data_IF_643425056506
#
_entry.id   IF_643425056506
#
_cell.length_a   1.000
_cell.length_b   1.000
_cell.length_c   1.000
_cell.angle_alpha   90.00
_cell.angle_beta   90.00
_cell.angle_gamma   90.00
#
_symmetry.space_group_name_H-M   'P 1'
#
loop_
_entity.id
_entity.type
_entity.pdbx_description
1 polymer ?
#
# COMPACT_ATOMS: atom_id res chain seq x y z
N UNK A 1 -9.46 27.36 10.40
CA UNK A 1 -8.61 27.59 9.53
C UNK A 1 -8.49 25.50 9.13
N UNK A 2 -9.46 25.11 8.55
CA UNK A 2 -9.53 23.51 9.02
C UNK A 2 -10.23 23.19 7.33
N UNK A 3 -9.70 23.77 6.15
CA UNK A 3 -10.64 23.43 5.25
C UNK A 3 -9.42 22.75 3.89
N UNK A 4 -8.11 23.41 3.62
CA UNK A 4 -7.26 23.18 3.20
C UNK A 4 -6.63 21.47 2.76
N UNK A 5 -6.61 20.70 4.27
CA UNK A 5 -6.20 19.45 3.93
C UNK A 5 -7.58 18.44 3.45
N UNK A 6 -8.31 18.63 3.68
CA UNK A 6 -9.49 18.13 2.46
C UNK A 6 -9.19 17.93 0.83
N UNK A 7 -8.99 18.93 0.62
CA UNK A 7 -8.60 19.12 -0.59
C UNK A 7 -7.68 18.68 -1.36
N UNK A 8 -6.83 18.35 -0.32
CA UNK A 8 -5.14 17.25 -1.70
C UNK A 8 -5.24 16.00 -1.10
N UNK A 9 -5.99 15.27 -0.42
CA UNK A 9 -7.03 13.93 -0.46
C UNK A 9 -7.96 13.55 -1.59
N UNK A 10 -8.85 14.41 -1.83
CA UNK A 10 -9.60 14.50 -2.81
C UNK A 10 -8.74 14.47 -4.14
N UNK A 11 -8.14 15.75 -4.34
CA UNK A 11 -7.74 15.53 -5.43
C UNK A 11 -6.72 14.35 -5.59
N UNK A 12 -6.14 13.57 -4.73
CA UNK A 12 -5.18 13.29 -4.73
C UNK A 12 -5.76 11.79 -5.18
N UNK A 13 -6.94 11.36 -4.19
CA UNK A 13 -7.24 10.15 -4.53
C UNK A 13 -8.32 10.02 -6.51
N UNK A 14 -8.86 11.24 -6.28
CA UNK A 14 -9.13 11.56 -7.80
C UNK A 14 -8.26 11.40 -9.27
N UNK A 15 -6.82 12.83 -9.01
CA UNK A 15 -6.52 12.42 -9.93
C UNK A 15 -5.63 10.77 -9.95
N UNK A 16 -5.32 9.82 -8.80
CA UNK A 16 -5.35 8.87 -8.95
C UNK A 16 -6.48 7.61 -9.85
N UNK A 17 -7.54 8.51 -9.43
CA UNK A 17 -8.81 7.53 -9.96
C UNK A 17 -8.53 8.43 -11.54
N UNK A 18 -8.41 8.94 -12.17
CA UNK A 18 -8.78 9.24 -13.23
C UNK A 18 -7.77 9.46 -14.02
N UNK A 19 -6.71 9.70 -13.87
CA UNK A 19 -5.09 9.20 -14.73
C UNK A 19 -5.31 8.26 -14.98
N UNK A 20 -6.17 6.98 -14.65
CA UNK A 20 -5.96 5.50 -14.91
C UNK A 20 -7.46 4.91 -15.24
N UNK A 21 -8.59 5.65 -15.10
CA UNK A 21 -9.32 5.36 -16.13
C UNK A 21 -9.04 6.18 -17.86
N UNK A 22 -9.64 5.51 -18.94
CA UNK A 22 -9.61 6.30 -19.92
C UNK A 22 -10.49 7.03 -20.61
N UNK A 23 -11.30 7.59 -19.45
CA UNK A 23 -12.29 8.70 -19.66
C UNK A 23 -11.24 9.84 -20.16
N UNK A 24 -11.35 11.01 -21.45
CA UNK A 24 -11.07 11.91 -21.51
C UNK A 24 -11.23 13.05 -20.66
N UNK A 25 -11.10 13.20 -19.35
CA UNK A 25 -11.52 14.64 -18.51
C UNK A 25 -10.25 15.15 -18.43
N UNK A 26 -10.32 16.59 -19.32
CA UNK A 26 -9.00 17.35 -18.65
C UNK A 26 -9.03 17.25 -16.95
N UNK A 27 -8.05 16.48 -16.46
CA UNK A 27 -7.79 16.85 -14.62
C UNK A 27 -7.16 18.14 -14.21
N UNK A 28 -6.29 18.78 -15.14
CA UNK A 28 -5.83 19.51 -14.81
C UNK A 28 -6.87 21.01 -14.30
N UNK A 29 -7.74 20.76 -14.52
CA UNK A 29 -9.17 21.74 -14.66
C UNK A 29 -10.59 21.58 -13.43
N UNK A 30 -10.42 19.95 -13.35
CA UNK A 30 -11.48 19.97 -12.22
C UNK A 30 -11.66 20.41 -10.79
N UNK A 31 -12.40 20.95 -10.70
CA UNK A 31 -12.05 21.48 -9.01
C UNK A 31 -12.68 20.47 -8.00
N UNK A 32 -12.23 20.46 -6.99
CA UNK A 32 -12.01 19.39 -5.69
C UNK A 32 -13.01 19.03 -5.92
N UNK A 33 -14.40 19.61 -5.69
CA UNK A 33 -15.57 19.45 -5.43
C UNK A 33 -16.21 17.87 -6.47
N UNK A 34 -15.93 18.49 -7.94
CA UNK A 34 -16.51 17.98 -9.01
C UNK A 34 -15.84 16.76 -8.68
N UNK A 35 -14.76 16.61 -8.19
CA UNK A 35 -13.88 15.29 -7.84
C UNK A 35 -14.51 14.04 -6.87
N UNK A 36 -14.81 14.83 -5.82
CA UNK A 36 -15.63 14.03 -4.83
C UNK A 36 -16.94 13.86 -4.65
N UNK A 37 -17.42 14.35 -5.97
CA UNK A 37 -18.98 14.05 -6.12
C UNK A 37 -18.84 12.85 -6.86
N UNK A 38 -17.64 12.60 -7.76
CA UNK A 38 -17.88 11.71 -8.63
C UNK A 38 -17.21 10.36 -7.78
N UNK A 39 -16.74 10.16 -6.54
CA UNK A 39 -15.84 9.03 -5.65
C UNK A 39 -17.32 9.12 -5.07
N UNK A 40 -18.28 9.73 -4.31
CA UNK A 40 -19.09 9.73 -4.26
C UNK A 40 -20.07 8.88 -4.39
N UNK A 41 -20.49 9.20 -6.20
CA UNK A 41 -21.11 8.27 -7.05
C UNK A 41 -21.02 6.64 -6.69
N UNK A 42 -19.21 6.61 -6.98
CA UNK A 42 -18.86 5.23 -7.17
C UNK A 42 -18.80 4.61 -5.62
N UNK A 43 -19.75 5.02 -4.33
CA UNK A 43 -19.72 4.95 -3.21
C UNK A 43 -18.76 4.83 -2.43
N UNK A 44 -17.93 5.88 -2.38
CA UNK A 44 -16.90 6.26 -1.32
C UNK A 44 -17.83 7.35 -0.58
N UNK A 45 -17.43 7.52 0.91
CA UNK A 45 -17.48 8.43 1.58
C UNK A 45 -16.90 8.39 2.79
N UNK A 46 -16.60 9.49 2.98
CA UNK A 46 -15.71 10.39 4.11
C UNK A 46 -16.05 11.40 5.01
N UNK A 47 -15.15 11.54 5.98
CA UNK A 47 -15.29 12.50 7.34
C UNK A 47 -14.18 12.83 7.79
N UNK A 48 -13.35 14.07 7.37
CA UNK A 48 -12.09 13.82 8.08
C UNK A 48 -10.89 13.42 7.10
N UNK A 49 -10.12 12.19 8.26
CA UNK A 49 -9.25 11.67 8.12
C UNK A 49 -9.28 10.52 7.92
N UNK A 50 -10.80 9.65 7.44
CA UNK A 50 -11.49 8.92 7.34
C UNK A 50 -12.40 8.50 5.98
N UNK A 51 -12.05 7.28 5.45
CA UNK A 51 -13.09 7.08 4.12
C UNK A 51 -13.63 5.55 4.32
N UNK A 52 -14.99 5.14 3.96
CA UNK A 52 -14.70 3.94 3.29
C UNK A 52 -15.23 3.78 1.80
N UNK A 53 -15.27 2.59 1.47
CA UNK A 53 -16.26 2.59 -0.09
C UNK A 53 -16.10 0.51 0.17
N UNK A 54 -17.45 0.38 -0.55
CA UNK A 54 -17.91 -0.88 -0.39
C UNK A 54 -18.31 -0.93 -1.45
N UNK A 55 -18.55 -2.77 -1.36
CA UNK A 55 -18.43 -3.68 -2.21
C UNK A 55 -18.22 -3.00 -4.03
N UNK A 56 -16.92 -2.53 -3.91
CA UNK A 56 -16.42 -2.06 -5.50
C UNK A 56 -15.75 -2.54 -6.49
N UNK A 57 -15.92 -3.01 -7.55
CA UNK A 57 -15.05 -3.50 -8.42
C UNK A 57 -13.59 -3.39 -8.60
N UNK A 58 -12.19 -4.30 -8.28
CA UNK A 58 -10.89 -3.67 -7.89
C UNK A 58 -10.81 -3.40 -9.64
N UNK A 59 -11.25 -4.17 -10.81
CA UNK A 59 -11.14 -3.65 -11.86
C UNK A 59 -11.68 -2.41 -12.56
N UNK A 60 -12.86 -1.91 -11.99
CA UNK A 60 -13.17 -0.74 -12.47
C UNK A 60 -13.10 0.32 -11.74
N UNK A 61 -12.58 0.20 -10.57
CA UNK A 61 -11.83 1.56 -9.50
C UNK A 61 -10.48 1.98 -10.00
N UNK A 62 -9.89 1.32 -10.12
CA UNK A 62 -8.24 1.61 -10.89
C UNK A 62 -7.72 2.19 -9.24
N UNK A 63 -7.98 1.22 -7.83
CA UNK A 63 -7.15 1.84 -7.07
C UNK A 63 -6.01 1.08 -7.19
N UNK A 64 -5.87 0.05 -8.06
CA UNK A 64 -4.86 -0.62 -8.34
C UNK A 64 -4.38 -0.73 -9.55
N UNK A 65 -3.05 -0.81 -10.64
CA UNK A 65 -2.90 -0.76 -11.59
C UNK A 65 -1.95 -2.42 -10.91
N UNK A 66 -1.98 -3.49 -11.60
CA UNK A 66 -1.94 -4.48 -11.70
C UNK A 66 -0.05 -4.24 -12.40
N UNK A 67 0.89 -4.49 -11.68
CA UNK A 67 2.29 -4.64 -11.48
C UNK A 67 2.77 -3.08 -11.29
N UNK A 68 2.18 -2.50 -11.19
CA UNK A 68 2.66 -1.10 -10.74
C UNK A 68 2.75 -0.34 -9.21
N UNK A 69 3.38 -0.45 -8.55
CA UNK A 69 4.07 -0.12 -7.20
C UNK A 69 3.93 1.06 -6.75
N UNK A 70 3.08 1.65 -6.02
CA UNK A 70 2.62 2.90 -4.77
C UNK A 70 2.96 2.65 -3.82
N UNK A 71 3.12 4.04 -3.09
CA UNK A 71 3.33 3.67 -1.19
C UNK A 71 2.27 4.25 -1.45
N UNK A 72 1.42 3.94 0.07
CA UNK A 72 0.19 4.16 0.31
C UNK A 72 0.28 5.14 1.41
N UNK A 73 -0.34 6.24 0.83
CA UNK A 73 -0.14 7.81 1.66
C UNK A 73 -1.06 6.90 3.10
N UNK A 74 -1.81 6.74 2.78
CA UNK A 74 -3.33 6.62 4.14
C UNK A 74 -3.31 4.97 3.79
N UNK A 75 -3.29 4.55 5.34
CA UNK A 75 -3.73 3.15 6.00
C UNK A 75 -5.28 2.57 5.16
N UNK A 76 -5.41 1.12 5.18
CA UNK A 76 -6.72 1.19 4.88
C UNK A 76 -6.44 -0.29 5.07
N UNK A 77 -7.91 -0.64 5.70
CA UNK A 77 -8.24 -2.29 5.61
C UNK A 77 -9.14 -2.57 4.39
N UNK A 78 -8.94 -3.64 3.83
CA UNK A 78 -9.40 -4.18 2.43
C UNK A 78 -9.94 -5.43 2.88
N UNK A 79 -11.21 -5.73 2.70
CA UNK A 79 -11.97 -7.38 2.58
C UNK A 79 -12.29 -7.42 0.91
N UNK A 80 -11.61 -8.69 1.08
CA UNK A 80 -12.43 -9.37 -0.07
C UNK A 80 -13.76 -10.03 0.03
N UNK A 81 -14.53 -9.28 -0.15
CA UNK A 81 -15.34 -9.66 -0.79
C UNK A 81 -16.21 -11.12 -1.40
N UNK A 82 -15.69 -10.72 -2.95
CA UNK A 82 -15.94 -11.95 -3.85
C UNK A 82 -14.44 -12.29 -4.92
N UNK A 83 -14.18 -13.10 -5.72
CA UNK A 83 -13.32 -13.16 -6.71
C UNK A 83 -11.57 -13.71 -5.55
N UNK A 84 -10.37 -13.25 -6.11
CA UNK A 84 -9.30 -13.51 -5.66
C UNK A 84 -7.97 -12.63 -6.58
N UNK A 85 -7.48 -11.86 -5.37
CA UNK A 85 -6.48 -11.30 -5.89
C UNK A 85 -5.01 -11.59 -5.58
N UNK A 86 -3.34 -10.85 -5.68
CA UNK A 86 -2.31 -11.33 -5.30
C UNK A 86 -1.86 -9.68 -5.13
N UNK A 87 -1.70 -9.59 -3.47
CA UNK A 87 -0.48 -8.55 -3.21
C UNK A 87 0.90 -8.67 -3.05
N UNK A 88 1.49 -7.82 -3.55
CA UNK A 88 2.63 -7.36 -2.81
C UNK A 88 2.43 -6.10 -1.97
N UNK A 89 2.74 -6.61 0.03
CA UNK A 89 2.79 -5.24 0.65
C UNK A 89 4.02 -5.42 1.02
N UNK A 90 4.52 -4.65 1.53
CA UNK A 90 5.73 -4.68 1.78
C UNK A 90 6.80 -5.36 1.42
N UNK A 91 6.79 -5.75 -0.25
CA UNK A 91 7.54 -6.60 -0.49
C UNK A 91 7.25 -8.38 -0.17
N UNK A 92 6.74 -8.53 0.84
CA UNK A 92 5.62 -9.68 0.77
C UNK A 92 4.78 -10.36 -0.12
N UNK A 93 4.41 -11.41 -0.34
CA UNK A 93 3.49 -11.86 -1.55
C UNK A 93 2.05 -12.27 -0.98
N UNK A 94 0.99 -11.75 -1.00
CA UNK A 94 -0.15 -12.52 -0.17
C UNK A 94 -1.21 -12.88 -1.16
N UNK A 95 -1.37 -14.01 -1.22
CA UNK A 95 -2.84 -14.39 -2.46
C UNK A 95 -3.83 -14.47 -1.51
N UNK A 96 -4.92 -13.44 -1.55
CA UNK A 96 -6.19 -13.09 -1.06
C UNK A 96 -7.21 -14.08 -1.94
N UNK A 97 -8.42 -14.34 -0.98
CA UNK A 97 -9.27 -14.64 -1.26
C UNK A 97 -10.29 -13.96 -0.78
N UNK A 98 -11.83 -14.63 -1.25
CA UNK A 98 -13.23 -14.35 -0.66
C UNK A 98 -12.47 -14.13 1.11
N UNK A 99 -13.25 -13.35 1.76
CA UNK A 99 -13.01 -13.11 3.27
C UNK A 99 -12.01 -12.88 3.84
N UNK A 100 -10.65 -12.85 2.89
CA UNK A 100 -9.26 -12.57 3.30
C UNK A 100 -9.45 -10.71 3.56
N UNK A 101 -8.73 -10.38 4.63
CA UNK A 101 -8.51 -9.39 5.19
C UNK A 101 -7.01 -8.76 5.28
N UNK A 102 -6.62 -7.47 4.28
CA UNK A 102 -5.13 -6.70 4.03
C UNK A 102 -5.16 -5.52 5.21
N UNK A 103 -4.43 -5.85 5.83
CA UNK A 103 -4.31 -4.40 6.67
C UNK A 103 -2.88 -3.74 6.50
N UNK A 104 -2.88 -2.58 5.66
CA UNK A 104 -2.11 -1.84 4.95
C UNK A 104 -2.06 -0.40 6.00
N UNK A 105 -0.42 -0.50 6.25
CA UNK A 105 -0.27 0.63 7.17
C UNK A 105 0.23 1.89 6.48
N UNK A 106 0.06 3.30 6.71
CA UNK A 106 0.55 4.18 6.16
C UNK A 106 1.97 4.15 5.56
N UNK A 107 2.30 4.57 4.53
CA UNK A 107 3.67 4.43 4.09
C UNK A 107 3.88 2.75 3.71
N UNK A 108 2.94 2.05 3.21
CA UNK A 108 3.54 1.05 2.74
C UNK A 108 3.19 1.01 1.35
N UNK A 109 4.77 0.02 1.15
CA UNK A 109 4.91 -0.22 -0.25
C UNK A 109 4.23 -1.26 -0.82
N UNK A 110 2.82 -1.04 -1.82
CA UNK A 110 1.78 -1.72 -2.40
C UNK A 110 1.83 -2.14 -3.50
N UNK A 111 1.81 -3.24 -4.41
CA UNK A 111 1.51 -3.51 -5.60
C UNK A 111 0.38 -4.77 -5.91
N UNK A 112 -0.33 -4.90 -6.63
CA UNK A 112 -1.19 -5.47 -7.02
C UNK A 112 -0.44 -6.23 -8.41
N UNK A 113 -0.48 -7.93 -8.15
CA UNK A 113 0.31 -8.94 -9.41
C UNK A 113 -0.64 -9.24 -9.80
N UNK A 114 -1.57 -9.48 -9.37
CA UNK A 114 -2.75 -10.41 -10.13
C UNK A 114 -4.54 -9.40 -9.63
N UNK A 115 -5.17 -9.69 -10.21
CA UNK A 115 -6.19 -8.99 -9.61
C UNK A 115 -7.53 -10.01 -10.76
N UNK A 116 -8.04 -10.62 -10.28
CA UNK A 116 -9.43 -11.65 -10.89
C UNK A 116 -10.03 -10.65 -11.29
N UNK A 117 -10.97 -11.34 -12.65
CA UNK A 117 -11.71 -10.52 -13.07
C UNK A 117 -12.94 -9.77 -12.52
N UNK A 118 -13.42 -10.84 -11.32
CA UNK A 118 -14.57 -11.03 -10.57
C UNK A 118 -14.50 -10.33 -9.17
N UNK A 119 -12.90 -9.86 -9.13
CA UNK A 119 -12.82 -9.56 -7.60
C UNK A 119 -13.70 -8.26 -6.80
N UNK A 120 -14.27 -8.53 -6.03
CA UNK A 120 -15.23 -7.04 -5.38
C UNK A 120 -14.22 -6.89 -4.06
N UNK A 121 -14.34 -5.89 -3.45
CA UNK A 121 -13.78 -5.16 -2.44
C UNK A 121 -14.69 -4.26 -1.38
N UNK A 122 -14.40 -4.03 -0.11
CA UNK A 122 -14.66 -3.07 0.52
C UNK A 122 -13.54 -2.47 1.37
N UNK A 123 -13.59 -1.60 1.31
CA UNK A 123 -12.72 -1.26 2.01
C UNK A 123 -12.62 0.39 3.40
N UNK A 124 -11.83 0.30 4.35
CA UNK A 124 -11.60 1.53 5.03
C UNK A 124 -10.35 2.13 4.74
N UNK A 125 -10.30 3.45 4.95
CA UNK A 125 -8.83 4.53 4.71
C UNK A 125 -8.89 5.26 5.74
N UNK A 126 -8.02 5.74 6.46
CA UNK A 126 -7.30 5.92 7.41
C UNK A 126 -5.84 6.91 7.57
N UNK A 127 -6.31 7.90 7.72
CA UNK A 127 -4.38 8.67 8.12
C UNK A 127 -4.20 8.72 9.24
N UNK A 128 -5.53 8.57 10.32
CA UNK A 128 -4.63 8.66 11.36
C UNK A 128 -4.87 7.19 12.09
N UNK A 129 -3.83 6.74 13.15
CA UNK A 129 -3.78 5.67 13.83
C UNK A 129 -4.21 5.60 15.07
N UNK A 130 -5.03 5.50 15.76
CA UNK A 130 -4.36 5.14 17.65
C UNK A 130 -3.32 4.88 18.10
N UNK A 131 -2.85 5.38 18.94
CA UNK A 131 -1.64 5.53 19.47
C UNK A 131 -0.96 3.91 19.16
N UNK A 132 -1.91 3.14 20.05
CA UNK A 132 -1.37 1.67 20.34
C UNK A 132 -0.80 0.94 18.88
N UNK A 133 -1.51 1.68 17.95
CA UNK A 133 -1.31 1.12 15.94
C UNK A 133 0.14 1.74 15.89
N UNK A 134 0.52 2.89 16.31
CA UNK A 134 1.89 3.53 16.08
C UNK A 134 3.08 3.41 15.40
N UNK A 135 3.34 1.47 15.79
CA UNK A 135 4.48 0.86 15.60
C UNK A 135 3.95 -0.60 14.45
N UNK A 136 2.53 -0.75 14.77
CA UNK A 136 1.70 -2.09 14.05
C UNK A 136 2.52 -1.40 12.09
N UNK A 137 2.68 -2.94 12.02
CA UNK A 137 3.11 -3.43 10.47
C UNK A 137 1.98 -3.01 9.24
N UNK A 138 2.29 -3.62 8.36
CA UNK A 138 0.92 -4.34 7.68
C UNK A 138 1.30 -5.41 7.48
N UNK A 139 0.07 -6.27 7.02
CA UNK A 139 -0.50 -7.58 7.90
C UNK A 139 -1.68 -8.31 6.95
N UNK A 140 -1.45 -9.91 6.65
CA UNK A 140 -3.35 -10.03 6.27
C UNK A 140 -3.43 -11.20 6.88
N UNK A 141 -5.05 -11.09 7.55
CA UNK A 141 -5.63 -12.05 7.94
C UNK A 141 -6.31 -13.13 7.52
N UNK A 142 -5.91 -14.10 7.67
CA UNK A 142 -6.84 -15.18 7.06
C UNK A 142 -8.58 -15.00 7.20
N UNK A 143 -9.10 -15.05 6.35
CA UNK A 143 -11.19 -14.72 6.46
C UNK A 143 -11.05 -16.26 7.16
N UNK A 144 -11.19 -16.48 8.14
CA UNK A 144 -11.51 -17.40 9.52
C UNK A 144 -13.27 -16.69 9.78
N UNK A 145 -14.41 -17.13 10.13
CA UNK A 145 -15.17 -16.36 10.30
C UNK A 145 -15.68 -15.51 11.27
N UNK A 146 -14.67 -16.13 12.12
CA UNK A 146 -14.42 -14.54 12.97
C UNK A 146 -13.74 -13.53 12.82
N UNK A 147 -12.68 -13.23 12.20
CA UNK A 147 -12.14 -12.03 11.73
C UNK A 147 -13.14 -11.24 10.76
N UNK A 148 -13.59 -12.17 9.70
CA UNK A 148 -14.59 -11.47 8.46
C UNK A 148 -15.98 -11.10 8.99
N UNK A 149 -16.77 -11.66 10.15
CA UNK A 149 -17.29 -11.28 10.52
C UNK A 149 -17.81 -10.28 10.98
N UNK A 150 -16.29 -10.22 12.19
CA UNK A 150 -15.66 -8.52 12.91
C UNK A 150 -15.91 -7.22 12.15
N UNK A 151 -15.09 -7.46 11.15
CA UNK A 151 -15.04 -6.44 9.81
C UNK A 151 -16.00 -6.28 8.92
N UNK A 152 -17.28 -7.32 8.60
CA UNK A 152 -17.94 -6.86 8.07
C UNK A 152 -19.18 -6.02 9.09
N UNK A 153 -19.29 -6.30 10.43
CA UNK A 153 -19.96 -6.08 11.36
C UNK A 153 -19.61 -3.80 11.33
N UNK A 154 -18.12 -4.05 11.46
CA UNK A 154 -17.53 -2.39 11.87
C UNK A 154 -17.95 -1.89 10.75
N UNK A 155 -17.31 -2.10 9.36
CA UNK A 155 -18.10 -1.63 7.77
C UNK A 155 -19.21 -1.36 7.83
N UNK A 156 -20.44 -2.20 7.99
CA UNK A 156 -21.83 -1.50 8.04
C UNK A 156 -21.94 -0.47 9.19
N UNK A 157 -21.28 -0.66 10.19
CA UNK A 157 -21.63 0.59 11.29
C UNK A 157 -21.20 1.54 10.90
N UNK A 158 -19.83 1.93 10.49
CA UNK A 158 -19.43 3.02 10.00
C UNK A 158 -20.24 3.56 8.53
N UNK A 159 -20.35 2.43 7.72
CA UNK A 159 -21.31 3.13 6.32
C UNK A 159 -22.60 3.34 6.60
N UNK A 160 -23.24 2.92 7.64
CA UNK A 160 -24.27 3.87 8.54
C UNK A 160 -24.47 4.94 9.13
N UNK A 161 -23.18 4.83 9.73
CA UNK A 161 -22.98 6.67 10.11
C UNK A 161 -23.06 7.45 9.23
N UNK A 162 -22.70 7.68 8.15
CA UNK A 162 -21.98 8.19 6.90
C UNK A 162 -23.43 8.19 6.02
N UNK A 163 -24.40 7.23 6.41
CA UNK A 163 -25.56 7.78 6.01
C UNK A 163 -26.71 8.46 6.48
N UNK A 164 -26.30 8.64 7.32
CA UNK A 164 -27.27 9.34 8.44
C UNK A 164 -27.58 11.35 8.22
N UNK A 165 -28.23 11.92 8.55
CA UNK A 165 -28.73 12.92 8.13
C UNK A 165 -27.77 14.10 8.77
N UNK A 166 -27.17 13.48 10.46
CA UNK A 166 -26.45 14.40 10.96
C UNK A 166 -25.15 13.19 10.94
N UNK A 167 -24.02 13.52 10.26
CA UNK A 167 -22.64 12.84 10.81
C UNK A 167 -21.96 13.34 12.28
N UNK A 168 -21.88 12.39 13.19
CA UNK A 168 -21.29 12.61 14.21
C UNK A 168 -19.61 11.93 13.76
N UNK A 169 -19.01 12.96 13.51
CA UNK A 169 -17.30 12.21 13.11
C UNK A 169 -16.26 11.59 14.21
N UNK A 170 -16.85 11.96 15.24
CA UNK A 170 -16.19 11.41 16.84
C UNK A 170 -16.52 9.95 16.57
N UNK A 171 -18.19 9.26 16.73
CA UNK A 171 -18.29 8.58 16.50
C UNK A 171 -17.70 7.92 15.38
N UNK A 172 -17.53 8.35 14.49
CA UNK A 172 -16.74 7.07 13.03
C UNK A 172 -15.37 7.21 13.51
N UNK A 173 -14.64 8.25 13.97
CA UNK A 173 -13.35 7.96 14.06
C UNK A 173 -13.33 7.12 15.26
N UNK A 174 -14.23 6.34 16.36
CA UNK A 174 -14.35 5.65 17.73
C UNK A 174 -14.24 3.82 16.83
N UNK A 175 -15.35 4.21 15.60
CA UNK A 175 -15.53 2.79 15.48
C UNK A 175 -14.03 2.37 14.20
N UNK A 176 -13.49 3.67 13.65
CA UNK A 176 -12.23 3.06 12.92
C UNK A 176 -10.76 3.00 14.14
N UNK A 177 -11.05 3.30 14.96
CA UNK A 177 -10.24 3.23 15.99
C UNK A 177 -10.18 1.89 16.60
N UNK A 178 -11.74 1.66 17.10
CA UNK A 178 -11.74 0.17 17.51
C UNK A 178 -11.88 -0.98 16.39
N UNK A 179 -11.46 -0.99 15.30
CA UNK A 179 -11.77 -1.44 13.91
C UNK A 179 -10.10 -2.17 13.66
N UNK A 180 -9.30 -0.65 13.77
CA UNK A 180 -7.75 -1.44 13.42
C UNK A 180 -7.27 -2.20 14.90
N UNK A 181 -7.35 -1.43 16.02
CA UNK A 181 -7.11 -2.24 17.14
C UNK A 181 -7.78 -3.54 17.15
N UNK A 182 -8.87 -4.11 17.05
CA UNK A 182 -8.97 -5.15 16.98
C UNK A 182 -8.63 -6.40 16.09
N UNK A 183 -8.67 -5.83 14.93
CA UNK A 183 -7.59 -6.08 13.58
C UNK A 183 -6.17 -6.63 14.33
N UNK A 184 -5.25 -5.61 14.79
CA UNK A 184 -4.03 -5.63 15.81
C UNK A 184 -4.01 -7.01 16.58
N UNK A 185 -5.30 -6.56 17.12
CA UNK A 185 -5.34 -8.10 18.25
C UNK A 185 -5.43 -9.24 17.86
N UNK A 186 -6.09 -9.35 16.74
CA UNK A 186 -6.09 -10.72 15.75
C UNK A 186 -4.83 -10.92 15.24
N UNK A 187 -4.27 -10.59 14.84
CA UNK A 187 -3.04 -10.21 14.47
C UNK A 187 -2.01 -11.18 15.28
N UNK A 188 -1.47 -10.07 16.27
CA UNK A 188 -0.90 -10.41 17.52
C UNK A 188 -1.11 -11.74 18.05
N UNK A 189 -2.32 -12.44 18.05
CA UNK A 189 -2.75 -13.87 18.14
C UNK A 189 -2.13 -14.95 16.96
N UNK A 190 -1.69 -14.14 16.07
CA UNK A 190 -1.78 -14.81 14.79
C UNK A 190 0.20 -14.88 14.83
N UNK A 191 0.49 -13.21 15.17
CA UNK A 191 2.38 -13.70 15.41
C UNK A 191 2.86 -14.07 16.34
N UNK A 192 2.45 -14.46 17.50
CA UNK A 192 2.22 -15.18 18.60
C UNK A 192 2.87 -16.38 18.22
N UNK A 193 2.58 -17.19 16.99
CA UNK A 193 2.82 -18.15 16.54
C UNK A 193 4.48 -18.44 15.47
N UNK A 194 4.77 -17.36 15.08
CA UNK A 194 5.60 -16.54 14.01
C UNK A 194 6.69 -15.95 14.27
N UNK A 195 7.08 -15.91 15.54
CA UNK A 195 7.87 -15.12 16.09
C UNK A 195 9.22 -14.81 15.74
N UNK A 196 9.70 -16.54 15.41
CA UNK A 196 11.07 -16.61 14.93
C UNK A 196 11.02 -16.50 13.50
N UNK A 197 10.80 -15.96 12.77
CA UNK A 197 10.73 -16.61 11.62
C UNK A 197 11.76 -15.41 10.64
N UNK A 198 13.04 -15.56 10.94
CA UNK A 198 14.32 -14.81 10.49
C UNK A 198 14.04 -13.99 9.00
N UNK A 199 13.45 -14.69 8.09
CA UNK A 199 12.89 -14.61 6.95
C UNK A 199 12.06 -12.98 7.07
N UNK A 200 10.87 -13.13 8.01
CA UNK A 200 10.17 -11.96 7.80
C UNK A 200 10.80 -10.80 8.84
N UNK A 201 11.58 -11.12 9.68
CA UNK A 201 12.83 -9.71 10.25
C UNK A 201 12.88 -9.13 9.39
N UNK A 202 14.15 -9.81 8.02
CA UNK A 202 14.92 -9.50 6.96
C UNK A 202 14.33 -8.73 6.25
N UNK A 203 12.58 -9.00 5.53
CA UNK A 203 12.05 -8.24 5.19
C UNK A 203 11.43 -7.30 5.25
N UNK A 204 11.02 -7.53 6.44
CA UNK A 204 10.55 -6.15 7.42
C UNK A 204 11.48 -5.06 7.75
N UNK A 205 12.75 -5.27 7.47
CA UNK A 205 13.95 -4.48 7.78
C UNK A 205 14.05 -3.97 6.46
N UNK A 206 14.16 -4.22 5.18
CA UNK A 206 14.04 -4.11 3.94
C UNK A 206 13.19 -3.24 3.17
N UNK A 207 12.22 -3.34 3.81
CA UNK A 207 10.94 -2.62 3.52
C UNK A 207 11.00 -1.65 4.13
N UNK A 208 11.67 -1.08 5.16
CA UNK A 208 11.61 -0.21 5.84
C UNK A 208 12.93 0.59 5.51
N UNK A 209 14.17 0.29 5.25
CA UNK A 209 15.50 0.68 5.33
C UNK A 209 15.95 1.03 3.56
N UNK A 210 15.20 0.10 2.96
CA UNK A 210 15.28 0.01 1.24
C UNK A 210 14.93 0.46 0.76
N UNK A 211 14.37 2.23 0.71
CA UNK A 211 14.54 3.20 0.00
C UNK A 211 15.61 3.54 -0.36
N UNK A 212 16.69 3.52 0.47
CA UNK A 212 18.32 3.47 -0.08
C UNK A 212 19.39 2.75 -0.42
N UNK A 213 20.48 2.30 -0.97
CA UNK A 213 21.04 1.50 -1.67
C UNK A 213 22.04 1.35 -0.20
N UNK A 214 22.51 0.17 0.26
CA UNK A 214 22.70 -0.14 1.54
C UNK A 214 23.48 -1.21 1.13
N UNK A 215 24.67 -1.49 2.38
CA UNK A 215 25.65 -2.83 1.93
C UNK A 215 24.87 -3.70 2.61
N UNK A 216 25.17 -5.05 2.28
CA UNK A 216 24.52 -6.54 2.82
C UNK A 216 25.57 -6.21 4.95
N UNK A 217 26.53 -5.78 4.90
CA UNK A 217 26.60 -5.56 6.54
C UNK A 217 26.01 -4.77 7.11
N UNK A 218 24.87 -3.51 6.52
CA UNK A 218 24.03 -2.62 7.47
C UNK A 218 23.04 -3.53 7.37
N UNK A 219 22.54 -4.55 7.04
CA UNK A 219 21.51 -5.30 7.01
C UNK A 219 21.59 -6.35 8.36
N UNK A 220 23.19 -7.04 8.23
CA UNK A 220 23.33 -7.88 8.77
C UNK A 220 23.63 -7.58 10.48
N UNK A 221 24.56 -6.77 10.80
CA UNK A 221 24.25 -5.51 11.20
C UNK A 221 23.00 -5.27 12.80
N UNK A 222 22.12 -4.87 11.85
CA UNK A 222 21.08 -5.11 12.39
C UNK A 222 19.91 -6.08 12.60
N UNK A 223 20.02 -7.30 12.06
CA UNK A 223 19.24 -7.87 12.14
C UNK A 223 20.18 -9.36 13.21
N UNK A 224 21.64 -8.51 13.96
CA UNK A 224 22.61 -9.31 14.72
C UNK A 224 23.13 -10.82 13.93
N UNK A 225 23.30 -10.49 12.87
CA UNK A 225 24.13 -11.83 12.60
C UNK A 225 25.43 -11.00 11.96
N UNK A 226 26.24 -12.08 11.60
CA UNK A 226 27.16 -11.50 10.03
C UNK A 226 26.87 -11.96 9.01
N UNK A 227 27.68 -10.85 8.15
CA UNK A 227 27.06 -11.06 6.87
C UNK A 227 26.73 -12.52 5.48
N UNK A 228 27.83 -13.35 6.17
CA UNK A 228 27.76 -14.48 5.47
C UNK A 228 26.75 -15.87 6.08
N UNK A 229 26.24 -15.61 7.20
CA UNK A 229 25.31 -16.18 8.07
C UNK A 229 23.58 -15.37 7.27
N UNK A 230 23.97 -13.92 7.23
CA UNK A 230 22.92 -13.37 6.41
C UNK A 230 21.92 -14.24 5.33
N UNK A 231 23.46 -13.75 4.16
CA UNK A 231 23.72 -14.46 3.01
C UNK A 231 23.00 -16.10 2.79
N UNK A 232 23.86 -16.87 3.96
CA UNK A 232 23.07 -18.34 4.08
C UNK A 232 21.55 -18.52 4.41
N UNK A 233 21.20 -17.77 5.10
CA UNK A 233 19.50 -17.29 5.61
C UNK A 233 18.71 -17.52 4.97
N UNK A 234 18.61 -15.87 4.13
CA UNK A 234 18.06 -15.60 3.04
C UNK A 234 18.14 -16.64 1.58
N UNK A 235 19.20 -17.02 1.68
CA UNK A 235 19.13 -18.00 0.24
C UNK A 235 18.86 -19.20 0.98
N UNK A 236 18.41 -19.78 1.51
CA UNK A 236 17.99 -21.71 2.23
C UNK A 236 16.59 -21.53 2.05
N UNK A 237 15.58 -20.20 2.65
CA UNK A 237 14.45 -19.80 3.14
C UNK A 237 13.65 -19.31 1.71
N UNK A 238 14.34 -18.33 0.50
CA UNK A 238 13.65 -17.48 -0.07
C UNK A 238 13.83 -18.04 -1.73
N UNK A 239 15.25 -18.77 -1.55
CA UNK A 239 16.35 -19.31 -3.23
C UNK A 239 17.13 -17.81 -3.52
N UNK A 240 16.66 -16.77 -2.84
CA UNK A 240 17.36 -15.20 -3.53
C UNK A 240 18.84 -14.78 -2.52
N UNK A 241 19.48 -14.43 -3.25
CA UNK A 241 20.55 -13.61 -2.64
C UNK A 241 19.58 -12.28 -1.94
N UNK A 242 20.77 -12.22 -0.69
CA UNK A 242 20.41 -10.80 -0.20
C UNK A 242 20.92 -9.65 -1.28
N UNK A 243 21.43 -9.29 -1.90
CA UNK A 243 21.64 -8.40 -2.86
C UNK A 243 20.00 -8.31 -4.01
N UNK A 244 19.63 -9.76 -4.18
CA UNK A 244 18.57 -9.74 -5.28
C UNK A 244 17.17 -9.56 -4.13
N UNK A 245 16.86 -9.43 -3.30
CA UNK A 245 16.37 -8.68 -2.62
C UNK A 245 16.57 -7.23 -1.93
N UNK A 246 17.72 -7.05 -2.00
CA UNK A 246 17.53 -5.23 -2.30
C UNK A 246 18.04 -4.53 -3.49
N UNK A 247 17.81 -5.13 -4.60
CA UNK A 247 17.74 -4.96 -5.93
C UNK A 247 15.88 -4.86 -6.15
N UNK A 248 15.37 -5.39 -5.58
CA UNK A 248 13.84 -5.74 -6.06
C UNK A 248 13.23 -4.90 -4.97
N UNK A 249 13.98 -4.32 -3.72
CA UNK A 249 13.16 -2.82 -3.02
C UNK A 249 13.45 -1.55 -3.75
N UNK A 250 14.90 -2.22 -4.03
CA UNK A 250 15.57 -0.32 -4.64
C UNK A 250 14.59 -0.21 -6.33
N UNK A 251 14.31 -1.42 -6.95
CA UNK A 251 13.48 -1.40 -8.27
C UNK A 251 12.17 -0.44 -7.81
N UNK A 252 11.63 -1.13 -7.32
CA UNK A 252 9.98 -0.81 -6.52
C UNK A 252 10.29 0.39 -6.00
N UNK A 253 11.14 1.02 -5.48
CA UNK A 253 11.34 2.55 -5.19
C UNK A 253 11.13 3.12 -6.23
N UNK A 254 12.44 2.65 -6.70
CA UNK A 254 12.48 3.38 -8.27
C UNK A 254 11.17 4.18 -9.07
N UNK A 255 10.32 2.77 -9.12
CA UNK A 255 9.18 2.65 -9.90
C UNK A 255 8.23 3.56 -9.12
N UNK A 256 8.21 3.49 -7.69
CA UNK A 256 7.49 4.76 -7.43
C UNK A 256 7.69 6.05 -7.41
N UNK A 257 9.18 6.51 -6.92
CA UNK A 257 9.44 7.88 -7.37
C UNK A 257 9.18 8.59 -9.16
N UNK A 258 9.36 7.11 -9.87
CA UNK A 258 9.53 7.67 -11.13
C UNK A 258 8.28 7.96 -12.22
N UNK A 259 6.55 7.47 -10.78
CA UNK A 259 5.70 7.24 -11.12
C UNK A 259 4.69 8.60 -11.13
N UNK A 260 4.98 8.70 -9.44
CA UNK A 260 4.24 9.96 -9.08
C UNK A 260 4.86 10.51 -8.44
N UNK A 261 6.41 11.03 -8.91
CA UNK A 261 7.06 12.68 -8.87
C UNK A 261 7.30 13.14 -10.65
N UNK A 262 7.37 14.57 -10.28
CA UNK A 262 8.27 14.59 -11.74
C UNK A 262 9.69 15.18 -11.47
N UNK A 263 10.25 14.55 -10.37
CA UNK A 263 11.47 14.57 -10.11
C UNK A 263 12.25 14.05 -10.87
N UNK A 264 13.41 15.01 -11.50
CA UNK A 264 14.55 14.45 -12.27
C UNK A 264 15.37 13.19 -11.76
N UNK A 265 15.79 12.90 -13.09
CA UNK A 265 16.31 11.48 -13.46
C UNK A 265 17.60 11.54 -12.52
N UNK A 266 18.33 12.89 -12.61
CA UNK A 266 19.02 12.36 -11.33
C UNK A 266 19.02 12.70 -9.80
N UNK A 267 17.87 13.22 -9.73
CA UNK A 267 17.30 13.35 -7.90
C UNK A 267 16.77 12.03 -7.62
N UNK A 268 16.22 11.42 -8.76
CA UNK A 268 15.63 10.11 -8.56
C UNK A 268 16.94 9.50 -7.78
N UNK A 269 18.31 9.29 -8.73
CA UNK A 269 19.26 8.28 -8.46
C UNK A 269 19.43 9.22 -6.91
N UNK A 270 20.48 10.06 -7.03
CA UNK A 270 20.61 10.64 -5.30
C UNK A 270 19.94 10.25 -4.01
N UNK A 271 18.32 10.28 -4.26
CA UNK A 271 17.36 9.66 -3.46
C UNK A 271 17.08 8.40 -3.11
N UNK A 272 17.74 7.44 -4.01
CA UNK A 272 17.96 6.15 -3.75
C UNK A 272 19.35 5.68 -3.66
N UNK A 273 20.50 6.91 -3.15
CA UNK A 273 21.63 6.47 -2.73
C UNK A 273 22.98 6.02 -4.00
N UNK A 274 22.54 6.18 -5.10
CA UNK A 274 23.28 6.08 -6.16
C UNK A 274 24.45 6.83 -6.27
N UNK A 275 25.77 6.87 -6.66
CA UNK A 275 26.78 7.23 -6.63
C UNK A 275 26.89 8.58 -7.66
N UNK A 276 26.60 8.15 -9.22
CA UNK A 276 25.81 8.68 -10.22
C UNK A 276 24.94 8.38 -10.76
N UNK A 277 24.14 9.32 -11.38
CA UNK A 277 22.59 9.23 -12.01
C UNK A 277 22.66 7.93 -13.52
N UNK A 278 23.79 7.56 -13.70
CA UNK A 278 24.31 6.78 -14.97
C UNK A 278 24.53 5.46 -14.30
N UNK A 279 25.18 5.03 -13.11
CA UNK A 279 24.87 4.04 -12.67
C UNK A 279 23.91 3.76 -12.19
N UNK A 280 22.16 4.35 -11.71
CA UNK A 280 20.97 4.11 -11.33
C UNK A 280 20.73 3.60 -13.07
N UNK A 281 20.80 4.82 -13.72
CA UNK A 281 20.25 4.19 -15.33
C UNK A 281 20.60 3.27 -15.57
N UNK A 282 21.70 2.33 -15.73
CA UNK A 282 22.24 1.16 -15.60
C UNK A 282 21.46 0.03 -15.10
N UNK A 283 21.45 0.20 -13.59
CA UNK A 283 21.29 -0.67 -12.48
C UNK A 283 18.98 -0.49 -13.16
N UNK A 284 18.87 0.13 -13.16
CA UNK A 284 17.24 0.19 -13.15
C UNK A 284 16.98 -0.52 -14.61
N UNK A 285 17.68 -0.31 -15.93
CA UNK A 285 17.56 -0.82 -17.12
C UNK A 285 18.08 -2.42 -17.37
N UNK A 286 19.56 -2.52 -16.79
CA UNK A 286 19.45 -3.48 -15.91
C UNK A 286 18.49 -4.78 -15.56
N UNK A 287 17.57 -4.19 -14.52
CA UNK A 287 16.66 -4.71 -13.86
C UNK A 287 15.27 -5.00 -14.42
N UNK A 288 15.19 -4.18 -15.17
CA UNK A 288 13.52 -3.92 -15.48
C UNK A 288 13.64 -3.57 -17.07
N UNK A 289 14.79 -3.75 -18.14
CA UNK A 289 14.94 -3.94 -19.46
C UNK A 289 14.72 -2.75 -19.94
N UNK A 290 14.17 -1.94 -19.35
CA UNK A 290 13.95 -0.38 -19.67
C UNK A 290 14.57 0.99 -18.98
N UNK A 291 14.87 1.96 -19.73
CA UNK A 291 15.34 2.84 -19.16
C UNK A 291 14.66 3.73 -18.34
N UNK A 292 14.82 4.39 -16.87
CA UNK A 292 14.17 5.23 -16.31
C UNK A 292 13.09 6.15 -16.77
N UNK A 293 13.90 7.02 -17.56
CA UNK A 293 13.12 7.86 -18.47
C UNK A 293 11.99 7.60 -19.89
N UNK A 294 11.86 6.22 -20.27
CA UNK A 294 11.35 5.28 -21.19
C UNK A 294 10.10 5.06 -20.55
N UNK A 295 10.46 4.29 -19.17
CA UNK A 295 9.47 3.88 -18.36
C UNK A 295 8.36 5.02 -17.49
N UNK A 296 9.14 5.95 -17.31
CA UNK A 296 8.27 6.91 -16.83
C UNK A 296 7.01 7.73 -18.18
N UNK A 297 7.81 7.68 -19.27
CA UNK A 297 6.72 7.98 -20.62
C UNK A 297 5.80 7.12 -20.77
N UNK A 298 6.03 5.61 -20.36
CA UNK A 298 5.06 4.83 -20.77
C UNK A 298 4.07 4.72 -19.65
N UNK A 299 4.32 5.22 -18.76
CA UNK A 299 3.09 5.94 -17.60
C UNK A 299 2.43 6.77 -17.67
N UNK A 300 2.98 7.62 -18.69
CA UNK A 300 1.84 9.06 -19.21
C UNK A 300 0.81 8.93 -20.55
N UNK A 301 0.67 7.54 -21.15
CA UNK A 301 0.24 7.28 -21.75
C UNK A 301 -1.09 6.58 -21.73
#
# INVERSE_FOLDING_TARGET
MSKSYDLDIIIYIFIRYYSQNAITMDIRNLDAQTALNELVRHGYRHAGDYGIMMNASMQANGFFRQGQPYRAVDGRVVVVQQGKMTLEIDLEEYRLQEGDIAVMMPDALVMATDIGADSVTSAVIFRRLPPQAAQAESFVLSGDDVAYSRVKQYLAMIFEQFNRNTVFTDIIVHFFDALILDMLSLHTEVIASRDDDFMHRFIHLLSQDGREKHPIDFYAERLCVSPNHLSTLVRSESGMTVLQWIDRALVREAKVLLHHTQMPIAEVADTLGFSTPSSFIHFFKHQTGTTPLRYRKQLLR
#
